data_IF_644111907286
#
_entry.id   IF_644111907286
#
_cell.length_a   1.000
_cell.length_b   1.000
_cell.length_c   1.000
_cell.angle_alpha   90.00
_cell.angle_beta   90.00
_cell.angle_gamma   90.00
#
_symmetry.space_group_name_H-M   'P 1'
#
loop_
_entity.id
_entity.type
_entity.pdbx_description
1 polymer ?
#
# COMPACT_ATOMS: atom_id res chain seq x y z
N UNK A 1 -5.99 -11.74 -7.58
CA UNK A 1 -6.32 -10.35 -7.30
C UNK A 1 -7.14 -10.26 -8.75
N UNK A 2 -6.01 -9.63 -9.42
CA UNK A 2 -6.15 -9.32 -10.95
C UNK A 2 -7.15 -10.41 -11.83
N UNK A 3 -6.93 -11.72 -11.46
CA UNK A 3 -7.72 -12.45 -12.22
C UNK A 3 -9.69 -12.51 -11.95
N UNK A 4 -9.55 -12.72 -10.79
CA UNK A 4 -10.75 -12.45 -10.03
C UNK A 4 -11.46 -11.76 -10.36
N UNK A 5 -10.96 -9.78 -10.25
CA UNK A 5 -11.57 -8.87 -11.13
C UNK A 5 -11.75 -9.01 -12.29
N UNK A 6 -10.96 -9.67 -13.37
CA UNK A 6 -10.62 -9.73 -14.96
C UNK A 6 -12.24 -10.94 -15.14
N UNK A 7 -12.82 -12.05 -14.07
CA UNK A 7 -13.76 -12.86 -14.15
C UNK A 7 -14.80 -12.58 -13.71
N UNK A 8 -15.55 -11.58 -12.70
CA UNK A 8 -15.84 -10.49 -12.15
C UNK A 8 -16.42 -9.66 -13.47
N UNK A 9 -15.78 -8.76 -14.24
CA UNK A 9 -16.22 -7.59 -15.45
C UNK A 9 -16.57 -9.08 -16.60
N UNK A 10 -15.91 -9.98 -16.81
CA UNK A 10 -16.79 -11.17 -17.79
C UNK A 10 -18.03 -11.51 -17.66
N UNK A 11 -18.25 -11.80 -16.00
CA UNK A 11 -19.50 -12.20 -15.22
C UNK A 11 -20.63 -10.77 -15.72
N UNK A 12 -20.21 -9.66 -15.67
CA UNK A 12 -21.23 -8.11 -16.02
C UNK A 12 -21.44 -8.35 -16.86
N UNK A 13 -20.40 -8.60 -17.87
CA UNK A 13 -20.61 -8.37 -19.58
C UNK A 13 -21.53 -9.40 -20.30
N UNK A 14 -21.92 -10.72 -19.78
CA UNK A 14 -22.48 -11.67 -19.95
C UNK A 14 -23.57 -11.72 -19.45
N UNK A 15 -23.92 -11.22 -17.81
CA UNK A 15 -25.08 -10.43 -17.57
C UNK A 15 -25.75 -9.29 -18.73
N UNK A 16 -25.11 -8.64 -18.95
CA UNK A 16 -25.63 -7.50 -19.87
C UNK A 16 -25.76 -7.80 -21.03
N UNK A 17 -25.56 -8.98 -21.51
CA UNK A 17 -25.71 -9.75 -22.87
C UNK A 17 -26.57 -10.55 -22.59
N UNK A 18 -27.62 -11.06 -21.29
CA UNK A 18 -28.14 -11.76 -21.18
C UNK A 18 -29.52 -10.77 -21.19
N UNK A 19 -29.13 -9.76 -20.43
CA UNK A 19 -30.40 -8.34 -20.06
C UNK A 19 -30.98 -7.86 -21.29
N UNK A 20 -29.96 -7.89 -22.65
CA UNK A 20 -30.46 -7.43 -24.17
C UNK A 20 -30.99 -8.43 -24.52
N UNK A 21 -31.27 -9.70 -24.74
CA UNK A 21 -31.55 -11.01 -25.26
C UNK A 21 -33.30 -10.61 -24.47
N UNK A 22 -32.99 -10.61 -23.07
CA UNK A 22 -34.47 -10.85 -22.67
C UNK A 22 -35.35 -9.35 -22.49
N UNK A 23 -34.79 -8.27 -23.26
CA UNK A 23 -35.24 -7.20 -23.51
C UNK A 23 -35.94 -7.45 -25.15
N UNK A 24 -35.34 -8.19 -25.89
CA UNK A 24 -35.30 -8.34 -27.50
C UNK A 24 -37.24 -9.56 -27.35
N UNK A 25 -36.74 -10.06 -26.38
CA UNK A 25 -37.64 -11.48 -26.45
C UNK A 25 -39.03 -10.48 -25.55
N UNK A 26 -38.68 -9.62 -25.26
CA UNK A 26 -40.23 -8.72 -24.86
C UNK A 26 -40.72 -8.89 -23.44
N UNK A 27 -39.75 -9.91 -22.69
CA UNK A 27 -39.98 -10.09 -21.54
C UNK A 27 -39.59 -9.03 -20.21
N UNK A 28 -39.07 -7.81 -20.36
CA UNK A 28 -38.75 -6.79 -19.81
C UNK A 28 -39.24 -5.59 -20.12
N UNK A 29 -39.28 -4.55 -19.38
CA UNK A 29 -39.69 -3.21 -19.88
C UNK A 29 -38.45 -2.50 -20.40
N UNK A 30 -38.35 -1.59 -21.30
CA UNK A 30 -36.91 -0.65 -21.49
C UNK A 30 -36.81 0.30 -20.33
N UNK A 31 -37.85 0.85 -19.55
CA UNK A 31 -37.19 1.32 -18.78
C UNK A 31 -36.65 0.52 -17.13
N UNK A 32 -37.11 -0.93 -16.99
CA UNK A 32 -36.25 -1.68 -15.99
C UNK A 32 -34.98 -1.82 -16.83
N UNK A 33 -35.05 -2.20 -17.58
CA UNK A 33 -34.03 -2.18 -18.82
C UNK A 33 -32.42 -1.14 -18.75
N UNK A 34 -33.16 -0.01 -18.57
CA UNK A 34 -32.38 1.19 -18.55
C UNK A 34 -31.76 1.45 -17.12
N UNK A 35 -32.75 1.16 -15.56
CA UNK A 35 -32.24 0.87 -14.77
C UNK A 35 -30.84 -0.20 -13.86
N UNK A 36 -31.52 -0.83 -14.81
CA UNK A 36 -30.86 -2.44 -14.42
C UNK A 36 -28.79 -2.19 -15.14
N UNK A 37 -29.24 -1.44 -16.46
CA UNK A 37 -28.28 -1.38 -17.29
C UNK A 37 -27.09 -0.59 -16.60
N UNK A 38 -27.52 0.81 -15.97
CA UNK A 38 -27.28 1.78 -15.60
C UNK A 38 -26.78 1.48 -14.11
N UNK A 39 -26.93 0.27 -13.61
CA UNK A 39 -26.50 0.00 -12.25
C UNK A 39 -25.08 -1.17 -12.77
N UNK A 40 -25.22 -2.06 -13.42
CA UNK A 40 -24.30 -2.54 -14.00
C UNK A 40 -23.24 -2.04 -14.49
N UNK A 41 -23.30 -1.29 -15.25
CA UNK A 41 -22.28 -0.16 -15.82
C UNK A 41 -21.76 0.48 -14.57
N UNK A 42 -22.09 0.80 -13.76
CA UNK A 42 -21.51 1.55 -12.93
C UNK A 42 -20.88 0.94 -11.91
N UNK A 43 -21.30 -0.52 -11.48
CA UNK A 43 -20.14 -1.35 -10.92
C UNK A 43 -19.18 -2.24 -11.88
N UNK A 44 -19.25 -1.96 -13.14
CA UNK A 44 -17.90 -2.53 -14.21
C UNK A 44 -17.12 -1.15 -14.15
N UNK A 45 -17.93 -0.14 -14.05
CA UNK A 45 -16.31 1.37 -13.68
C UNK A 45 -15.86 1.08 -12.79
N UNK A 46 -16.39 0.86 -11.76
CA UNK A 46 -15.76 0.82 -10.43
C UNK A 46 -14.84 -0.01 -9.86
N UNK A 47 -14.93 -1.47 -10.41
CA UNK A 47 -13.62 -2.73 -11.36
C UNK A 47 -12.96 -1.98 -11.63
N UNK A 48 -13.15 -1.51 -13.27
CA UNK A 48 -11.72 -0.72 -13.80
C UNK A 48 -11.07 0.18 -13.20
N UNK A 49 -11.15 0.92 -12.19
CA UNK A 49 -11.11 2.17 -11.60
C UNK A 49 -10.07 1.76 -10.39
N UNK A 50 -11.09 0.82 -10.04
CA UNK A 50 -9.46 0.19 -8.44
C UNK A 50 -8.56 -1.01 -9.58
N UNK A 51 -8.89 -1.45 -10.80
CA UNK A 51 -7.72 -2.38 -11.38
C UNK A 51 -7.05 -1.08 -11.80
N UNK A 52 -7.62 -0.18 -12.43
CA UNK A 52 -6.30 1.28 -12.89
C UNK A 52 -5.26 1.44 -11.70
N UNK A 53 -6.09 2.05 -10.29
CA UNK A 53 -4.99 2.46 -9.44
C UNK A 53 -4.31 1.26 -8.76
N UNK A 54 -4.82 0.01 -8.64
CA UNK A 54 -3.67 -0.92 -8.42
C UNK A 54 -2.34 -1.08 -9.15
N UNK A 55 -2.58 -0.90 -10.61
CA UNK A 55 -1.69 -0.45 -11.67
C UNK A 55 -0.83 0.42 -11.48
N UNK A 56 -1.30 1.85 -11.30
CA UNK A 56 -0.74 2.49 -11.18
C UNK A 56 0.60 2.73 -9.85
N UNK A 57 0.31 1.75 -9.06
CA UNK A 57 1.23 1.93 -7.71
C UNK A 57 1.84 0.79 -8.12
N UNK A 58 1.75 -0.02 -8.58
CA UNK A 58 2.17 -1.26 -8.63
C UNK A 58 3.89 -1.13 -8.62
N UNK A 59 4.38 -0.33 -9.00
CA UNK A 59 5.95 0.06 -9.13
C UNK A 59 6.49 1.02 -8.55
N UNK A 60 5.80 1.75 -7.80
CA UNK A 60 6.09 3.18 -6.86
C UNK A 60 7.34 2.63 -6.06
N UNK A 61 6.83 1.47 -5.28
CA UNK A 61 7.80 1.09 -4.63
C UNK A 61 9.28 0.71 -4.70
N UNK A 62 9.38 -0.04 -5.96
CA UNK A 62 10.47 -0.16 -6.23
C UNK A 62 11.52 0.40 -6.27
N UNK A 63 11.49 1.98 -6.77
CA UNK A 63 12.44 3.30 -6.91
C UNK A 63 13.19 3.35 -5.11
N UNK A 64 11.93 3.46 -4.34
CA UNK A 64 12.51 3.69 -3.08
C UNK A 64 13.39 2.41 -2.55
N UNK A 65 12.95 1.18 -2.56
CA UNK A 65 13.64 -0.07 -2.03
C UNK A 65 14.88 -0.08 -2.63
N UNK A 66 15.10 0.29 -4.52
CA UNK A 66 16.53 0.27 -5.04
C UNK A 66 17.16 1.47 -4.05
N UNK A 67 16.62 3.02 -4.13
CA UNK A 67 17.49 3.56 -3.26
C UNK A 67 18.27 3.29 -1.84
N UNK A 68 17.39 2.14 -1.43
CA UNK A 68 17.39 2.09 0.19
C UNK A 68 18.70 1.09 -0.22
N UNK A 69 18.65 -0.14 -0.80
CA UNK A 69 20.06 -1.03 -1.47
C UNK A 69 21.24 -0.13 -1.55
N UNK A 70 20.79 0.82 -2.29
CA UNK A 70 22.26 1.12 -2.97
C UNK A 70 22.76 2.45 -1.55
N UNK A 71 21.81 2.87 -0.32
CA UNK A 71 22.11 3.61 0.41
C UNK A 71 22.81 2.21 1.72
N UNK A 72 22.53 1.35 1.47
CA UNK A 72 23.09 0.21 2.33
C UNK A 72 24.26 -0.32 2.14
N UNK A 73 24.29 -0.48 1.20
CA UNK A 73 25.65 -1.22 0.03
C UNK A 73 26.72 0.05 0.80
N UNK A 74 26.21 1.62 0.28
CA UNK A 74 27.24 2.37 0.47
C UNK A 74 27.32 2.77 1.87
N UNK A 75 26.89 2.13 3.40
CA UNK A 75 26.33 2.78 4.14
C UNK A 75 28.11 2.00 4.86
N UNK A 76 28.81 1.08 4.27
CA UNK A 76 29.72 0.48 5.23
C UNK A 76 31.04 1.50 5.15
N UNK A 77 31.11 1.69 3.82
CA UNK A 77 32.18 2.64 3.58
C UNK A 77 32.31 4.07 3.79
N UNK A 78 31.00 4.14 3.99
CA UNK A 78 30.67 5.82 4.53
C UNK A 78 31.05 5.80 6.02
N UNK A 79 30.72 5.06 6.58
CA UNK A 79 30.91 4.52 8.29
C UNK A 79 32.31 4.36 8.22
N UNK A 80 33.10 3.72 7.64
CA UNK A 80 34.81 3.83 7.57
C UNK A 80 35.27 5.32 7.22
N UNK A 81 35.32 5.28 6.25
CA UNK A 81 35.86 6.39 5.38
C UNK A 81 35.28 7.93 4.90
N UNK A 82 34.23 8.07 5.53
CA UNK A 82 33.32 9.04 4.76
C UNK A 82 33.14 10.08 6.17
N UNK A 83 33.15 11.30 5.63
CA UNK A 83 33.36 12.85 6.22
C UNK A 83 32.34 12.67 7.71
N UNK A 84 32.03 13.92 8.07
CA UNK A 84 31.31 14.22 9.20
C UNK A 84 29.96 14.35 8.78
N UNK A 85 29.76 14.90 7.34
CA UNK A 85 28.72 15.42 6.74
C UNK A 85 27.86 14.18 6.59
N UNK A 86 28.56 13.15 5.48
CA UNK A 86 28.23 12.01 5.27
C UNK A 86 27.40 10.92 5.62
N UNK A 87 28.26 10.72 7.20
CA UNK A 87 28.20 10.50 8.39
C UNK A 87 26.98 10.87 9.20
N UNK A 88 26.51 12.00 9.02
CA UNK A 88 25.32 12.49 9.30
C UNK A 88 23.67 12.69 8.72
N UNK A 89 24.04 12.66 7.72
CA UNK A 89 23.59 12.33 6.19
C UNK A 89 22.75 10.99 6.53
N UNK A 90 23.94 9.81 6.71
CA UNK A 90 23.48 8.55 6.75
C UNK A 90 22.75 8.17 8.22
N UNK A 91 23.27 8.66 8.82
CA UNK A 91 22.39 8.26 10.78
C UNK A 91 21.01 9.15 10.34
N UNK A 92 20.94 9.80 9.80
CA UNK A 92 19.29 10.67 9.49
C UNK A 92 18.70 10.41 8.67
N UNK A 93 19.43 9.55 7.71
CA UNK A 93 18.28 8.64 6.75
C UNK A 93 18.06 6.98 7.47
N UNK A 94 18.97 6.59 8.00
CA UNK A 94 18.32 5.19 8.75
C UNK A 94 17.97 4.96 9.67
N UNK A 95 18.22 6.18 10.82
CA UNK A 95 17.55 6.80 12.60
C UNK A 95 16.23 7.10 12.64
N UNK A 96 16.13 8.00 11.16
CA UNK A 96 14.80 8.96 11.01
C UNK A 96 15.34 10.47 12.28
N UNK A 97 14.38 11.30 12.66
CA UNK A 97 14.28 11.91 13.87
C UNK A 97 14.39 11.58 15.50
N UNK A 98 14.45 9.96 15.32
CA UNK A 98 13.96 9.23 16.75
C UNK A 98 15.35 9.01 17.40
N UNK A 99 16.30 9.83 17.32
CA UNK A 99 17.50 9.78 18.63
C UNK A 99 17.00 10.01 20.05
N UNK A 100 17.70 9.10 20.62
CA UNK A 100 17.51 9.13 22.22
C UNK A 100 18.87 9.41 22.85
N UNK A 101 18.96 10.25 23.47
CA UNK A 101 19.91 10.08 24.49
C UNK A 101 19.83 9.56 25.67
N UNK A 102 20.80 8.55 25.41
CA UNK A 102 20.76 7.54 27.36
C UNK A 102 22.20 7.56 27.64
N UNK A 103 22.22 7.58 28.95
CA UNK A 103 24.03 7.39 29.66
C UNK A 103 24.70 8.37 28.90
N UNK A 104 24.46 9.66 28.82
CA UNK A 104 25.35 10.27 27.56
C UNK A 104 25.70 9.85 26.13
N UNK A 105 25.09 9.13 25.68
CA UNK A 105 25.65 8.34 24.53
C UNK A 105 24.37 8.45 23.49
N UNK A 106 24.28 9.11 22.29
CA UNK A 106 23.27 8.65 21.26
C UNK A 106 23.11 7.41 21.17
N UNK A 107 21.46 7.11 21.22
CA UNK A 107 20.99 5.40 20.80
C UNK A 107 19.89 6.04 19.21
N UNK A 108 19.77 5.33 19.07
CA UNK A 108 18.84 5.13 17.92
C UNK A 108 18.19 4.21 17.12
N UNK A 109 17.03 3.93 16.73
CA UNK A 109 16.76 2.77 16.41
C UNK A 109 16.09 2.26 14.93
N UNK A 110 16.70 2.03 14.21
CA UNK A 110 16.51 2.29 12.55
C UNK A 110 15.08 2.17 12.58
N UNK A 111 14.44 2.88 11.44
CA UNK A 111 13.67 3.02 10.97
C UNK A 111 13.45 1.90 10.04
N UNK A 112 12.25 0.81 10.20
CA UNK A 112 12.22 -0.02 9.12
C UNK A 112 10.41 0.28 8.26
N UNK A 113 11.05 0.25 6.92
CA UNK A 113 10.30 1.12 5.94
C UNK A 113 9.34 0.02 5.88
N UNK A 114 9.24 -1.20 5.98
CA UNK A 114 8.93 -2.43 4.91
C UNK A 114 8.39 -3.14 6.24
N UNK A 115 8.41 -2.41 7.41
CA UNK A 115 7.82 -3.80 8.68
C UNK A 115 6.59 -3.72 8.85
N UNK A 116 5.70 -2.87 8.06
CA UNK A 116 4.58 -2.83 7.82
C UNK A 116 4.13 -3.73 6.83
N UNK A 117 4.57 -4.46 5.99
CA UNK A 117 4.53 -5.78 5.33
C UNK A 117 4.33 -6.99 5.52
N UNK A 118 5.40 -7.12 6.54
CA UNK A 118 5.95 -8.16 7.58
C UNK A 118 4.30 -8.58 7.82
N UNK A 119 3.53 -7.97 7.72
CA UNK A 119 2.10 -8.47 8.52
C UNK A 119 1.91 -9.51 9.80
N UNK A 120 1.73 -9.48 10.80
CA UNK A 120 1.35 -10.39 11.98
C UNK A 120 1.87 -11.70 11.90
N UNK A 121 2.64 -11.73 12.00
CA UNK A 121 3.25 -13.01 13.08
C UNK A 121 2.98 -12.97 14.12
N UNK A 122 2.03 -13.78 14.79
CA UNK A 122 1.99 -13.60 16.06
C UNK A 122 2.29 -13.79 17.58
N UNK A 123 4.05 -13.77 17.13
CA UNK A 123 4.98 -13.68 17.37
C UNK A 123 5.68 -12.43 18.07
N UNK A 124 5.01 -12.12 19.34
CA UNK A 124 5.45 -10.69 20.68
C UNK A 124 6.78 -9.86 19.69
N UNK A 125 6.34 -9.29 19.04
CA UNK A 125 6.86 -7.85 19.08
C UNK A 125 7.03 -7.04 19.98
N UNK A 126 8.17 -6.53 20.36
CA UNK A 126 8.05 -5.10 21.64
C UNK A 126 6.97 -4.09 21.03
N UNK A 127 6.06 -3.70 22.11
CA UNK A 127 4.82 -2.89 21.92
C UNK A 127 6.13 -1.42 21.96
N UNK A 128 5.51 -0.72 21.11
CA UNK A 128 6.29 1.07 21.58
C UNK A 128 5.48 1.16 22.79
N UNK A 129 5.98 1.91 23.55
CA UNK A 129 4.80 2.27 24.68
C UNK A 129 4.83 3.83 24.04
N UNK A 130 3.84 4.18 23.77
CA UNK A 130 3.08 4.98 22.89
C UNK A 130 2.83 6.20 24.21
N UNK A 131 3.65 7.52 24.42
CA UNK A 131 3.85 8.58 25.30
C UNK A 131 2.36 9.00 26.28
N UNK A 132 2.62 9.13 27.50
CA UNK A 132 1.85 10.32 28.04
C UNK A 132 0.72 10.27 27.92
N UNK A 133 -0.13 9.26 28.60
CA UNK A 133 -1.40 10.36 29.65
C UNK A 133 -1.44 9.91 31.06
N UNK A 134 -1.50 11.09 31.84
CA UNK A 134 -0.96 11.01 33.61
C UNK A 134 -2.22 9.87 33.54
N UNK A 135 -1.81 9.39 34.71
CA UNK A 135 -2.92 8.61 35.48
C UNK A 135 -3.87 9.61 36.41
N UNK A 136 -5.33 9.02 35.64
CA UNK A 136 -6.52 9.28 36.39
C UNK A 136 -6.46 8.62 37.94
N UNK A 137 -6.36 9.31 39.06
CA UNK A 137 -6.98 8.82 40.25
C UNK A 137 -8.02 8.40 40.16
#
# INVERSE_FOLDING_TARGET
MAERKRAEIGKINLRLQTLLDSLLDGIIDREAYVAEKAKEMSRKKSLEEQSSALLKGQADWLEPFQKWILTAKDADEIAISGSLQEKRVLAQKVFGSNLVLDCKKARGSCVKPWSLLVENSTSGGMVRPAGLEPATF
#
